data_IF_156677321864
#
_entry.id   IF_156677321864
#
_cell.length_a   1.000
_cell.length_b   1.000
_cell.length_c   1.000
_cell.angle_alpha   90.00
_cell.angle_beta   90.00
_cell.angle_gamma   90.00
#
_symmetry.space_group_name_H-M   'P 1'
#
loop_
_entity.id
_entity.type
_entity.pdbx_description
1 polymer ?
#
# COMPACT_ATOMS: atom_id res chain seq x y z
N UNK A 1 -10.10 2.87 21.70
CA UNK A 1 -10.44 2.82 19.99
C UNK A 1 -8.57 2.71 19.58
N UNK A 2 -9.31 1.77 18.75
CA UNK A 2 -8.90 1.13 17.47
C UNK A 2 -7.93 2.26 17.23
N UNK A 3 -6.30 2.17 17.72
CA UNK A 3 -5.34 2.83 16.89
C UNK A 3 -4.87 2.29 15.08
N UNK A 4 -4.25 3.08 14.46
CA UNK A 4 -3.30 2.79 13.25
C UNK A 4 -2.38 1.41 13.24
N UNK A 5 -2.04 1.83 14.68
CA UNK A 5 -0.64 0.65 14.92
C UNK A 5 -1.50 -0.59 15.70
N UNK A 6 -2.38 -0.29 16.05
CA UNK A 6 -3.03 -1.70 16.46
C UNK A 6 -3.69 -2.29 15.32
N UNK A 7 -4.66 -2.04 14.23
CA UNK A 7 -4.73 -2.71 13.27
C UNK A 7 -3.88 -2.96 12.24
N UNK A 8 -2.65 -2.34 11.99
CA UNK A 8 -1.25 -3.29 11.40
C UNK A 8 -0.60 -4.25 12.12
N UNK A 9 -0.72 -4.78 13.57
CA UNK A 9 -0.35 -5.29 13.96
C UNK A 9 -1.09 -6.49 14.07
N UNK A 10 -2.40 -6.35 13.81
CA UNK A 10 -2.94 -7.61 13.15
C UNK A 10 -2.43 -8.46 11.89
N UNK A 11 -1.95 -8.12 11.18
CA UNK A 11 -1.16 -8.73 10.33
C UNK A 11 -0.09 -9.05 10.47
N UNK A 12 1.16 -8.68 11.45
CA UNK A 12 2.41 -8.89 11.57
C UNK A 12 3.08 -10.49 11.24
N UNK A 13 2.17 -11.45 11.59
CA UNK A 13 2.49 -13.01 11.46
C UNK A 13 2.29 -13.70 10.10
N UNK A 14 1.58 -12.52 9.15
CA UNK A 14 1.18 -13.27 7.84
C UNK A 14 2.22 -12.06 6.86
N UNK A 15 3.08 -11.08 7.35
CA UNK A 15 3.66 -10.24 6.86
C UNK A 15 2.88 -9.52 5.95
N UNK A 16 2.42 -8.38 6.83
CA UNK A 16 1.13 -7.25 6.22
C UNK A 16 0.44 -7.64 5.26
N UNK A 17 -0.08 -9.21 5.09
CA UNK A 17 -1.09 -9.37 4.32
C UNK A 17 -2.51 -8.77 4.97
N UNK A 18 -3.28 -7.87 3.91
CA UNK A 18 -4.51 -7.02 3.98
C UNK A 18 -5.30 -7.10 2.48
N UNK A 19 -6.73 -7.26 2.86
CA UNK A 19 -7.43 -6.78 1.44
C UNK A 19 -7.50 -5.43 1.70
N UNK A 20 -7.62 -4.49 0.45
CA UNK A 20 -7.49 -3.81 0.07
C UNK A 20 -9.01 -3.28 -1.27
N UNK A 21 -9.60 -2.51 -0.52
CA UNK A 21 -10.76 -2.48 -1.34
C UNK A 21 -10.88 -1.19 -2.08
N UNK A 22 -11.05 -1.18 -3.57
CA UNK A 22 -11.16 0.03 -4.36
C UNK A 22 -12.46 0.27 -4.67
N UNK A 23 -12.54 1.35 -5.59
CA UNK A 23 -14.18 1.87 -5.97
C UNK A 23 -14.11 1.83 -7.83
N UNK A 24 -14.75 0.31 -8.46
CA UNK A 24 -14.65 0.68 -9.93
C UNK A 24 -15.64 1.36 -10.48
N UNK A 25 -15.33 1.99 -11.80
CA UNK A 25 -15.81 2.84 -12.25
C UNK A 25 -17.71 2.96 -12.41
N UNK A 26 -18.22 1.38 -12.88
CA UNK A 26 -19.99 1.37 -12.09
C UNK A 26 -20.13 1.20 -10.93
N UNK A 27 -19.57 1.50 -9.74
CA UNK A 27 -19.63 1.48 -8.42
C UNK A 27 -19.86 0.73 -7.76
N UNK A 28 -19.19 -0.83 -8.51
CA UNK A 28 -19.07 -2.18 -7.50
C UNK A 28 -17.58 -1.92 -6.99
N UNK A 29 -17.55 -3.13 -5.51
CA UNK A 29 -16.08 -2.68 -5.39
C UNK A 29 -14.91 -4.06 -5.57
N UNK A 30 -14.07 -3.53 -5.99
CA UNK A 30 -12.86 -4.45 -6.46
C UNK A 30 -12.11 -4.82 -5.31
N UNK A 31 -11.65 -5.80 -4.41
CA UNK A 31 -11.41 -6.68 -3.74
C UNK A 31 -10.10 -7.31 -3.83
N UNK A 32 -8.43 -6.93 -3.22
CA UNK A 32 -7.32 -7.65 -3.93
C UNK A 32 -6.73 -8.21 -2.48
N UNK A 33 -6.14 -9.13 -2.59
CA UNK A 33 -4.80 -9.62 -1.39
C UNK A 33 -3.61 -8.69 -1.68
N UNK A 34 -3.21 -7.67 -0.76
CA UNK A 34 -2.09 -7.24 -0.57
C UNK A 34 -0.54 -7.32 0.56
N UNK A 35 0.38 -7.23 0.59
CA UNK A 35 1.22 -7.10 1.41
C UNK A 35 1.17 -5.54 1.76
N UNK A 36 1.05 -4.87 2.84
CA UNK A 36 0.81 -2.99 3.57
C UNK A 36 1.75 -3.10 4.47
N UNK A 37 2.15 -2.34 4.67
CA UNK A 37 3.36 -1.98 5.49
C UNK A 37 2.96 -0.61 6.33
N UNK A 38 3.62 -0.44 7.41
CA UNK A 38 3.35 1.21 7.95
C UNK A 38 4.62 1.81 8.12
N UNK A 39 4.82 3.25 7.10
CA UNK A 39 5.63 3.93 7.06
C UNK A 39 5.80 5.25 6.96
N UNK A 40 6.95 6.11 6.96
CA UNK A 40 6.54 7.42 6.87
C UNK A 40 6.34 7.90 5.57
N UNK A 41 5.59 8.73 5.22
CA UNK A 41 5.22 9.67 4.00
C UNK A 41 6.83 10.53 3.44
N UNK A 42 7.14 10.27 1.81
CA UNK A 42 8.48 10.61 1.79
C UNK A 42 9.04 12.55 1.76
N UNK A 43 7.46 12.43 1.61
CA UNK A 43 7.46 14.70 1.31
C UNK A 43 7.05 15.02 2.69
N UNK A 44 6.27 14.10 3.57
CA UNK A 44 5.48 14.65 4.60
C UNK A 44 5.66 14.42 6.19
N UNK A 45 6.59 13.30 6.14
CA UNK A 45 6.67 12.35 6.94
C UNK A 45 5.99 12.13 8.31
N UNK A 46 4.35 11.93 7.43
CA UNK A 46 2.94 11.80 7.90
C UNK A 46 2.68 10.12 7.87
N UNK A 47 2.70 9.24 8.98
CA UNK A 47 2.15 7.99 8.81
C UNK A 47 1.37 7.67 7.85
N UNK A 48 1.21 6.64 7.17
CA UNK A 48 0.69 6.29 6.01
C UNK A 48 0.84 4.65 5.68
N UNK A 49 0.03 4.21 5.23
CA UNK A 49 -0.28 3.08 4.94
C UNK A 49 0.71 2.51 3.21
N UNK A 50 1.40 2.08 3.36
CA UNK A 50 1.92 1.64 1.80
C UNK A 50 2.12 0.33 1.19
N UNK A 51 1.67 -0.10 -0.05
CA UNK A 51 2.16 -0.61 -0.81
C UNK A 51 2.15 -1.34 -2.22
N UNK A 52 3.19 -1.98 -2.67
CA UNK A 52 3.35 -2.15 -4.32
C UNK A 52 2.20 -2.65 -4.73
N UNK A 53 1.71 -2.21 -6.16
CA UNK A 53 1.14 -3.06 -7.07
C UNK A 53 1.46 -2.61 -8.42
N UNK A 54 0.96 -3.34 -9.25
CA UNK A 54 0.82 -3.36 -11.03
C UNK A 54 -0.41 -4.01 -11.75
N UNK A 55 -0.45 -3.33 -12.76
CA UNK A 55 -1.52 -3.54 -13.69
C UNK A 55 -2.59 -2.44 -13.20
N UNK A 56 -3.30 -2.55 -14.25
CA UNK A 56 -4.38 -1.61 -14.65
C UNK A 56 -5.63 -1.19 -13.93
N UNK A 57 -6.03 -2.24 -13.34
CA UNK A 57 -7.22 -2.38 -13.09
C UNK A 57 -7.55 -1.48 -11.47
N UNK A 58 -6.89 -2.06 -10.39
CA UNK A 58 -6.48 -0.86 -9.18
C UNK A 58 -5.90 0.20 -9.39
N UNK A 59 -4.90 0.49 -10.10
CA UNK A 59 -3.97 1.81 -10.48
C UNK A 59 -5.46 2.54 -11.07
N UNK A 60 -6.08 2.01 -12.32
CA UNK A 60 -7.08 3.18 -12.81
C UNK A 60 -8.02 3.38 -11.69
N UNK A 61 -8.59 2.42 -10.88
CA UNK A 61 -9.77 3.02 -9.80
C UNK A 61 -9.27 4.03 -9.04
N UNK A 62 -7.81 4.07 -8.89
CA UNK A 62 -7.14 4.78 -7.66
C UNK A 62 -7.10 6.03 -8.23
N UNK A 63 -6.26 6.14 -9.30
CA UNK A 63 -6.17 7.12 -10.21
C UNK A 63 -7.79 8.10 -10.05
N UNK A 64 -8.77 7.55 -10.22
CA UNK A 64 -9.90 8.15 -10.65
C UNK A 64 -10.77 8.60 -9.75
N UNK A 65 -10.73 7.50 -8.81
CA UNK A 65 -11.11 6.68 -7.22
C UNK A 65 -10.41 6.88 -6.41
N UNK A 66 -9.78 7.73 -5.42
CA UNK A 66 -9.06 7.39 -4.05
C UNK A 66 -9.02 7.04 -3.21
N UNK A 67 -10.34 6.38 -3.10
CA UNK A 67 -10.91 6.59 -1.75
C UNK A 67 -10.40 4.61 -1.61
N UNK A 68 -9.96 4.50 -0.30
CA UNK A 68 -9.55 2.98 -0.36
C UNK A 68 -9.71 2.80 1.20
N UNK A 69 -10.32 1.42 1.41
CA UNK A 69 -10.25 1.07 2.42
C UNK A 69 -9.21 -1.03 2.44
N UNK A 70 -8.38 -0.79 3.95
CA UNK A 70 -7.46 -1.70 3.76
C UNK A 70 -7.79 -2.08 5.12
N UNK A 71 -8.12 -3.77 5.09
CA UNK A 71 -8.52 -4.55 6.20
C UNK A 71 -7.34 -5.70 6.40
N UNK A 72 -7.13 -5.74 7.58
CA UNK A 72 -6.09 -6.41 8.47
C UNK A 72 -6.45 -7.32 9.26
N UNK A 73 -6.49 -8.55 9.59
CA UNK A 73 -6.99 -9.75 10.42
C UNK A 73 -6.14 -10.75 11.07
N UNK A 74 -6.58 -11.45 12.12
CA UNK A 74 -5.89 -12.19 12.80
C UNK A 74 -7.04 -13.07 13.07
N UNK A 75 -7.07 -14.44 12.76
CA UNK A 75 -8.41 -14.78 12.72
C UNK A 75 -9.67 -14.39 12.90
N UNK A 76 -10.37 -14.16 13.62
CA UNK A 76 -11.30 -13.54 13.75
C UNK A 76 -11.55 -12.04 14.35
N UNK A 77 -10.53 -11.72 14.83
CA UNK A 77 -10.13 -10.04 15.36
C UNK A 77 -9.66 -9.13 13.70
N UNK A 78 -9.84 -8.02 13.71
CA UNK A 78 -9.61 -7.56 12.23
C UNK A 78 -9.91 -5.80 12.74
N UNK A 79 -9.26 -4.79 11.73
CA UNK A 79 -9.62 -3.99 11.64
C UNK A 79 -9.65 -3.01 10.47
N UNK A 80 -10.14 -2.40 9.94
CA UNK A 80 -10.21 -1.37 8.81
C UNK A 80 -9.17 -0.24 9.30
N UNK A 81 -8.85 0.23 7.76
CA UNK A 81 -8.33 1.84 7.70
C UNK A 81 -8.84 2.37 6.43
N UNK A 82 -9.40 3.28 6.83
CA UNK A 82 -10.27 4.03 5.46
C UNK A 82 -9.11 4.96 5.09
N UNK A 83 -8.95 5.42 3.88
CA UNK A 83 -8.31 6.42 3.29
C UNK A 83 -8.21 6.74 1.98
N UNK A 84 -7.43 7.91 1.61
CA UNK A 84 -7.21 8.45 0.28
C UNK A 84 -5.87 8.20 -0.10
N UNK A 85 -5.61 7.53 -1.62
CA UNK A 85 -4.76 6.76 -2.06
C UNK A 85 -3.88 7.82 -2.91
N UNK A 86 -2.65 7.85 -2.42
CA UNK A 86 -1.80 8.90 -3.82
C UNK A 86 -0.90 7.06 -4.22
N UNK A 87 -0.31 7.93 -5.62
CA UNK A 87 0.25 6.85 -6.58
C UNK A 87 2.02 7.50 -6.98
N UNK A 88 2.67 6.79 -6.50
CA UNK A 88 4.03 6.79 -6.65
C UNK A 88 4.49 5.80 -8.08
N UNK A 89 4.96 6.28 -9.24
CA UNK A 89 5.02 5.70 -9.94
C UNK A 89 5.77 5.74 -11.12
N UNK A 90 6.45 5.15 -12.27
CA UNK A 90 6.33 5.38 -13.62
C UNK A 90 5.46 6.33 -14.47
N UNK A 91 4.47 5.72 -14.19
CA UNK A 91 2.91 6.55 -14.92
C UNK A 91 2.15 7.35 -13.65
N UNK A 92 3.09 7.26 -12.88
CA UNK A 92 2.37 8.60 -11.42
C UNK A 92 3.44 9.10 -11.12
N UNK A 93 3.91 10.50 -12.00
CA UNK A 93 5.48 11.13 -11.13
C UNK A 93 4.49 12.01 -10.04
N UNK A 94 5.68 11.88 -9.27
CA UNK A 94 5.59 13.13 -8.10
C UNK A 94 6.52 14.06 -8.31
N UNK A 95 6.61 15.04 -7.86
CA UNK A 95 8.10 16.37 -7.61
C UNK A 95 8.45 16.25 -7.06
N UNK A 96 8.48 15.22 -5.46
CA UNK A 96 9.60 14.87 -4.83
C UNK A 96 10.08 13.74 -5.25
N UNK A 97 10.27 12.76 -6.57
CA UNK A 97 10.29 11.76 -7.07
C UNK A 97 10.94 11.57 -7.95
N UNK A 98 12.55 11.04 -7.67
CA UNK A 98 13.14 10.30 -9.15
C UNK A 98 12.90 8.55 -9.48
N UNK A 99 13.66 8.47 -10.11
CA UNK A 99 13.91 6.69 -10.24
C UNK A 99 14.45 5.99 -9.09
N UNK A 100 15.57 6.40 -8.48
CA UNK A 100 16.63 6.17 -7.59
C UNK A 100 15.55 6.35 -6.58
N UNK A 101 15.08 7.31 -5.77
CA UNK A 101 13.86 6.65 -4.79
C UNK A 101 12.91 6.17 -4.78
N UNK A 102 11.74 5.89 -6.02
CA UNK A 102 10.94 5.01 -6.46
C UNK A 102 11.66 3.64 -5.74
N UNK A 103 12.90 3.56 -6.59
CA UNK A 103 13.43 2.25 -6.48
C UNK A 103 14.08 2.04 -5.20
N UNK A 104 14.74 2.88 -4.31
CA UNK A 104 14.31 2.26 -2.90
C UNK A 104 12.62 2.58 -1.74
N UNK A 105 11.99 3.07 -2.52
CA UNK A 105 10.91 3.40 -1.87
C UNK A 105 9.63 1.97 -1.70
N UNK A 106 9.95 1.29 -2.97
CA UNK A 106 9.72 -0.39 -3.50
C UNK A 106 10.12 -1.22 -1.90
N UNK A 107 11.57 -0.77 -2.14
CA UNK A 107 12.13 -1.65 -1.04
C UNK A 107 11.76 -1.46 0.55
N UNK A 108 11.51 -0.20 0.74
CA UNK A 108 11.02 0.35 2.19
C UNK A 108 9.58 0.23 2.11
N UNK A 109 8.65 -0.26 1.66
CA UNK A 109 7.23 -0.52 1.26
C UNK A 109 7.21 -2.09 1.94
N UNK A 110 8.37 -2.79 0.68
CA UNK A 110 8.20 -4.23 1.11
C UNK A 110 8.45 -4.74 2.69
N UNK A 111 9.94 -4.33 3.09
CA UNK A 111 10.56 -4.21 4.30
C UNK A 111 9.88 -3.95 5.38
N UNK A 112 8.55 -2.34 4.84
CA UNK A 112 7.66 -2.68 6.23
C UNK A 112 6.51 -3.41 6.20
N UNK A 113 6.21 -3.98 5.29
CA UNK A 113 4.86 -4.70 5.33
C UNK A 113 5.93 -6.30 5.83
N UNK A 114 7.13 -6.65 6.22
CA UNK A 114 7.75 -7.42 6.74
C UNK A 114 8.50 -8.53 5.53
N UNK A 115 8.07 -8.50 4.40
CA UNK A 115 9.18 -8.86 3.11
C UNK A 115 10.74 -9.07 3.41
N UNK A 116 11.43 -9.99 3.32
CA UNK A 116 12.61 -10.07 3.45
C UNK A 116 13.20 -10.64 2.16
N UNK A 117 14.57 -10.18 1.65
CA UNK A 117 14.91 -10.68 0.53
C UNK A 117 16.62 -10.88 -0.04
N UNK A 118 16.93 -12.02 -0.31
CA UNK A 118 18.73 -12.26 -0.54
C UNK A 118 18.83 -11.48 -1.65
N UNK A 119 18.64 -11.01 -2.44
CA UNK A 119 19.43 -10.36 -3.63
C UNK A 119 18.20 -9.49 -4.40
N UNK A 120 18.72 -8.65 -3.52
CA UNK A 120 18.19 -7.00 -4.15
C UNK A 120 17.68 -6.59 -5.47
N UNK A 121 19.27 -7.16 -5.75
CA UNK A 121 19.14 -6.50 -7.42
C UNK A 121 18.41 -7.31 -8.58
N UNK A 122 18.24 -8.31 -8.05
CA UNK A 122 17.22 -9.37 -8.72
C UNK A 122 15.49 -8.25 -8.41
N UNK A 123 15.09 -8.10 -7.12
CA UNK A 123 14.01 -7.70 -6.99
C UNK A 123 13.67 -6.28 -7.97
N UNK A 124 15.10 -5.16 -7.36
CA UNK A 124 14.95 -3.89 -8.23
C UNK A 124 14.44 -3.89 -9.57
N UNK A 125 15.39 -5.37 -10.69
CA UNK A 125 15.33 -5.32 -11.63
C UNK A 125 13.42 -5.63 -11.97
N UNK A 126 13.58 -6.90 -11.35
CA UNK A 126 11.75 -7.38 -11.23
C UNK A 126 11.11 -5.61 -11.57
N UNK A 127 11.02 -5.52 -10.49
CA UNK A 127 10.27 -4.16 -10.04
C UNK A 127 9.54 -3.06 -11.03
N UNK A 128 11.33 -2.75 -11.80
CA UNK A 128 11.76 -1.89 -12.68
C UNK A 128 10.92 -2.38 -14.17
N UNK A 129 10.95 -3.61 -14.51
CA UNK A 129 10.35 -3.89 -15.64
C UNK A 129 8.86 -4.66 -15.58
N UNK A 130 8.59 -4.99 -14.68
CA UNK A 130 6.98 -5.06 -14.22
C UNK A 130 5.81 -3.52 -14.43
N UNK A 131 7.02 -2.31 -14.38
CA UNK A 131 6.34 -1.06 -14.00
C UNK A 131 5.97 -0.95 -12.59
N UNK A 132 5.96 -1.44 -11.99
CA UNK A 132 5.19 -1.52 -10.23
C UNK A 132 5.16 -0.08 -9.66
N UNK A 133 4.63 0.61 -9.15
CA UNK A 133 3.77 1.66 -8.36
C UNK A 133 4.07 1.45 -7.10
N UNK A 134 4.47 2.32 -6.03
CA UNK A 134 3.86 2.58 -4.29
C UNK A 134 2.45 3.31 -4.62
N UNK A 135 1.70 2.67 -3.49
CA UNK A 135 0.81 3.21 -3.31
C UNK A 135 0.60 3.67 -1.88
N UNK A 136 0.27 5.02 -1.56
CA UNK A 136 0.72 5.25 -0.26
C UNK A 136 -1.21 5.40 0.24
N UNK A 137 -1.63 5.43 1.32
CA UNK A 137 -2.68 5.25 2.00
C UNK A 137 -2.64 6.55 3.06
N UNK A 138 -3.08 7.54 2.74
CA UNK A 138 -3.34 8.75 4.20
C UNK A 138 -4.79 8.38 4.66
N UNK A 139 -4.35 8.01 6.16
CA UNK A 139 -5.35 7.47 6.94
C UNK A 139 -6.49 8.80 7.16
N UNK A 140 -8.00 8.21 7.08
CA UNK A 140 -9.01 9.24 7.54
C UNK A 140 -10.05 8.60 8.37
N UNK A 141 -9.68 7.26 8.65
CA UNK A 141 -10.43 6.44 9.60
C UNK A 141 -9.58 5.00 10.35
N UNK A 142 -10.23 4.66 11.20
CA UNK A 142 -9.97 3.57 11.93
C UNK A 142 -10.81 3.32 12.46
N UNK A 143 -11.09 1.32 12.42
CA UNK A 143 -12.33 0.77 13.04
C UNK A 143 -11.96 -0.79 13.13
N UNK A 144 -12.63 -1.97 14.48
CA UNK A 144 -12.57 -2.82 14.42
C UNK A 144 -13.54 -3.28 14.89
N UNK A 145 -13.93 -4.76 15.00
CA UNK A 145 -14.85 -5.54 15.73
C UNK A 145 -14.00 -5.58 17.28
#
# INVERSE_FOLDING_TARGET
>A
MTTLEDAVALARDDNGLAVVATLRANGTIQASMVNVGLLEHPATGEPVLGFVTYGRVKLNNLRSRPQVATTFRDGWQWATVEGTAEIAGPDDPQPWLDDERLRLLRREVFVSAGGTHEDWDEYDRVMAEQGRAVVFVRVDRVYSN
#
